data_IF_571125178472
#
_entry.id   IF_571125178472
#
_cell.length_a   1.000
_cell.length_b   1.000
_cell.length_c   1.000
_cell.angle_alpha   90.00
_cell.angle_beta   90.00
_cell.angle_gamma   90.00
#
_symmetry.space_group_name_H-M   'P 1'
#
loop_
_entity.id
_entity.type
_entity.pdbx_description
1 polymer ?
#
# COMPACT_ATOMS: atom_id res chain seq x y z
N UNK A 1 -30.33 -35.23 -4.37
CA UNK A 1 -29.21 -35.93 -5.09
C UNK A 1 -28.71 -34.39 -5.66
N UNK A 2 -27.56 -34.22 -5.20
CA UNK A 2 -26.71 -32.69 -5.87
C UNK A 2 -25.91 -32.73 -6.77
N UNK A 3 -25.89 -32.46 -7.31
CA UNK A 3 -25.07 -32.26 -8.97
C UNK A 3 -23.86 -31.75 -8.52
N UNK A 4 -22.86 -31.63 -8.00
CA UNK A 4 -21.74 -31.48 -7.58
C UNK A 4 -20.87 -31.58 -9.01
N UNK A 5 -20.92 -30.14 -9.96
CA UNK A 5 -19.91 -30.07 -11.08
C UNK A 5 -18.86 -30.19 -11.04
N UNK A 6 -18.68 -31.38 -11.30
CA UNK A 6 -17.19 -31.98 -10.96
C UNK A 6 -16.78 -31.40 -12.61
N UNK A 7 -15.57 -30.15 -12.36
CA UNK A 7 -14.71 -29.41 -13.14
C UNK A 7 -13.66 -30.61 -13.93
N UNK A 8 -13.84 -30.71 -15.26
CA UNK A 8 -12.83 -31.39 -16.13
C UNK A 8 -12.10 -31.64 -16.16
N UNK A 9 -11.47 -33.31 -16.58
CA UNK A 9 -9.74 -33.05 -16.08
C UNK A 9 -9.27 -32.16 -17.25
N UNK A 10 -9.72 -31.09 -18.43
CA UNK A 10 -9.33 -30.38 -19.15
C UNK A 10 -9.32 -29.21 -18.42
N UNK A 11 -10.22 -28.93 -17.62
CA UNK A 11 -10.57 -27.38 -17.08
C UNK A 11 -9.38 -27.13 -15.63
N UNK A 12 -8.90 -28.04 -15.45
CA UNK A 12 -7.97 -28.33 -14.32
C UNK A 12 -6.65 -28.28 -14.91
N UNK A 13 -6.44 -28.94 -16.23
CA UNK A 13 -5.14 -28.92 -16.85
C UNK A 13 -4.86 -27.41 -16.98
N UNK A 14 -5.80 -26.15 -17.61
CA UNK A 14 -5.85 -24.98 -17.94
C UNK A 14 -5.56 -24.26 -16.32
N UNK A 15 -6.13 -25.12 -15.35
CA UNK A 15 -5.65 -24.47 -14.15
C UNK A 15 -4.54 -24.01 -13.67
N UNK A 16 -3.77 -25.52 -14.11
CA UNK A 16 -2.20 -25.49 -13.71
C UNK A 16 -1.42 -24.73 -14.62
N UNK A 17 -1.75 -23.93 -15.80
CA UNK A 17 -1.30 -23.96 -17.02
C UNK A 17 -1.04 -22.03 -16.59
N UNK A 18 -1.98 -22.17 -15.59
CA UNK A 18 -1.73 -19.72 -15.50
C UNK A 18 -0.28 -20.10 -14.76
N UNK A 19 0.60 -18.65 -15.08
CA UNK A 19 1.58 -18.57 -14.09
C UNK A 19 0.95 -17.85 -12.86
N UNK A 20 1.78 -18.28 -11.85
CA UNK A 20 1.06 -18.06 -10.29
C UNK A 20 0.80 -16.14 -10.23
N UNK A 21 0.43 -15.92 -9.82
CA UNK A 21 0.08 -14.16 -9.64
C UNK A 21 1.15 -13.68 -8.56
N UNK A 22 1.68 -12.85 -8.67
CA UNK A 22 2.38 -11.93 -7.82
C UNK A 22 1.50 -11.44 -6.84
N UNK A 23 1.65 -11.86 -5.65
CA UNK A 23 1.18 -11.75 -4.29
C UNK A 23 1.50 -10.28 -3.37
N UNK A 24 1.15 -9.52 -3.17
CA UNK A 24 0.84 -7.94 -2.65
C UNK A 24 0.48 -8.28 -1.29
N UNK A 25 1.30 -8.56 -0.08
CA UNK A 25 0.45 -7.89 1.45
C UNK A 25 0.41 -7.00 1.97
N UNK A 26 -0.13 -5.65 1.89
CA UNK A 26 -0.09 -4.50 2.25
C UNK A 26 -0.67 -4.15 3.81
N UNK A 27 0.20 -3.61 4.74
CA UNK A 27 0.09 -4.09 6.13
C UNK A 27 0.24 -2.10 6.16
N UNK A 28 -0.72 -1.57 7.35
CA UNK A 28 -0.32 -0.17 7.76
C UNK A 28 -0.41 0.16 9.16
N UNK A 29 0.00 1.24 9.59
CA UNK A 29 -0.79 1.74 11.23
C UNK A 29 -0.56 0.95 11.88
N UNK A 30 0.56 0.01 12.73
CA UNK A 30 1.04 -0.57 13.65
C UNK A 30 0.88 0.10 14.71
N UNK A 31 1.31 1.19 14.87
CA UNK A 31 1.22 2.04 16.61
C UNK A 31 1.30 1.32 17.75
N UNK A 32 2.32 0.66 17.21
CA UNK A 32 3.65 -0.26 18.39
C UNK A 32 3.76 0.88 19.79
N UNK A 33 3.57 0.38 21.31
CA UNK A 33 3.13 1.55 22.36
C UNK A 33 2.43 2.05 22.45
N UNK A 34 1.51 2.07 21.42
CA UNK A 34 -0.09 3.00 21.65
C UNK A 34 -1.06 1.88 22.81
N UNK A 35 -1.36 2.55 23.55
CA UNK A 35 -2.13 1.54 24.82
C UNK A 35 -3.26 1.43 23.40
N UNK A 36 -3.87 1.80 22.39
CA UNK A 36 -4.70 0.75 21.22
C UNK A 36 -4.07 -0.15 20.45
N UNK A 37 -2.90 -0.35 21.07
CA UNK A 37 -2.08 -1.64 20.09
C UNK A 37 -2.71 -2.97 20.92
N UNK A 38 -2.70 -3.48 20.09
CA UNK A 38 -3.20 -5.44 20.25
C UNK A 38 -2.28 -6.48 19.75
N UNK A 39 -1.38 -6.85 20.59
CA UNK A 39 -0.44 -7.74 20.08
C UNK A 39 -0.90 -9.22 19.75
N UNK A 40 -2.21 -9.50 20.05
CA UNK A 40 -2.46 -10.81 19.74
C UNK A 40 -3.29 -10.49 17.84
N UNK A 41 -3.74 -9.18 17.55
CA UNK A 41 -4.08 -9.07 16.23
C UNK A 41 -2.90 -8.92 15.63
N UNK A 42 -1.67 -8.83 15.42
CA UNK A 42 0.29 -8.36 15.11
C UNK A 42 0.41 -9.33 15.21
N UNK A 43 0.55 -10.80 16.32
CA UNK A 43 0.65 -11.75 15.88
C UNK A 43 0.02 -12.96 15.24
N UNK A 44 -1.30 -12.67 14.81
CA UNK A 44 -2.13 -13.37 13.92
C UNK A 44 -2.29 -12.53 12.58
N UNK A 45 -1.64 -11.40 12.47
CA UNK A 45 -1.47 -11.26 10.45
C UNK A 45 -0.30 -11.28 10.85
N UNK A 46 0.81 -11.58 11.57
CA UNK A 46 2.35 -12.45 11.00
C UNK A 46 2.05 -13.69 10.55
N UNK A 47 1.21 -14.65 11.35
CA UNK A 47 0.67 -15.57 11.07
C UNK A 47 0.46 -16.17 9.91
N UNK A 48 -1.25 -15.63 9.50
CA UNK A 48 -1.86 -15.52 8.36
C UNK A 48 -0.80 -14.58 7.14
N UNK A 49 0.32 -13.96 7.21
CA UNK A 49 1.02 -13.47 5.94
C UNK A 49 2.23 -14.53 6.36
N UNK A 50 2.22 -15.17 6.69
CA UNK A 50 3.33 -16.77 6.38
C UNK A 50 2.72 -17.75 6.64
N UNK A 51 1.80 -17.97 6.46
CA UNK A 51 1.03 -18.96 5.39
C UNK A 51 0.67 -18.06 3.70
N UNK A 52 -0.15 -17.35 3.89
CA UNK A 52 -0.10 -16.80 2.27
C UNK A 52 1.63 -16.70 1.70
N UNK A 53 2.24 -16.60 1.79
CA UNK A 53 4.01 -16.44 1.38
C UNK A 53 3.57 -15.62 0.05
N UNK A 54 3.46 -14.04 0.19
CA UNK A 54 3.32 -13.35 -0.71
C UNK A 54 4.77 -13.24 -1.00
N UNK A 55 5.03 -12.31 -2.29
CA UNK A 55 5.96 -12.09 -2.76
C UNK A 55 7.12 -11.07 -2.61
N UNK A 56 6.00 -10.04 -1.81
CA UNK A 56 6.01 -8.34 -1.11
C UNK A 56 5.52 -8.37 -0.25
N UNK A 57 6.02 -8.13 0.91
CA UNK A 57 4.91 -7.43 2.10
C UNK A 57 5.38 -5.39 2.09
N UNK A 58 4.71 -4.67 2.41
CA UNK A 58 4.42 -3.27 1.98
C UNK A 58 3.83 -2.77 3.03
N UNK A 59 4.70 -2.40 4.20
CA UNK A 59 4.07 -1.42 5.36
C UNK A 59 4.08 -0.05 4.92
N UNK A 60 2.90 0.56 4.76
CA UNK A 60 3.20 2.11 4.60
C UNK A 60 2.77 3.13 5.74
N UNK A 61 3.76 2.75 6.79
CA UNK A 61 4.60 3.81 7.93
C UNK A 61 3.28 3.52 9.20
N UNK A 62 3.38 4.93 10.19
CA UNK A 62 2.67 4.58 11.52
C UNK A 62 3.34 3.09 12.57
N UNK A 63 4.63 3.02 12.24
CA UNK A 63 5.03 1.74 12.93
C UNK A 63 4.61 1.64 14.10
N UNK A 64 5.33 2.77 14.74
CA UNK A 64 5.24 3.45 16.08
C UNK A 64 4.01 4.65 16.60
N UNK A 65 4.12 5.15 17.90
CA UNK A 65 2.85 5.82 18.59
C UNK A 65 3.43 7.39 18.28
N UNK A 66 4.88 7.39 18.92
CA UNK A 66 5.32 8.19 19.29
C UNK A 66 6.43 8.78 18.56
N UNK A 67 7.56 7.93 17.80
CA UNK A 67 8.47 7.80 17.22
C UNK A 67 9.61 7.76 18.03
N UNK A 68 9.25 6.86 19.39
CA UNK A 68 10.34 6.21 20.30
C UNK A 68 11.06 4.99 19.47
N UNK A 69 12.24 4.79 20.10
CA UNK A 69 13.34 3.96 20.00
C UNK A 69 12.51 2.27 20.39
N UNK A 70 11.86 2.68 21.20
CA UNK A 70 11.44 1.01 22.40
C UNK A 70 10.76 0.79 21.24
N UNK A 71 9.19 1.87 20.90
CA UNK A 71 8.42 1.62 20.11
C UNK A 71 9.14 0.83 18.29
N UNK A 72 9.66 1.27 18.21
CA UNK A 72 10.31 1.29 16.78
C UNK A 72 11.12 -0.46 17.08
N UNK A 73 11.23 -0.73 18.11
CA UNK A 73 12.38 -2.29 18.83
C UNK A 73 11.40 -3.07 18.41
N UNK A 74 9.91 -2.73 19.01
CA UNK A 74 8.84 -3.23 19.29
C UNK A 74 8.22 -3.74 17.97
N UNK A 75 8.04 -2.90 16.81
CA UNK A 75 7.82 -2.92 15.51
C UNK A 75 8.51 -3.63 14.89
N UNK A 76 9.73 -3.48 15.26
CA UNK A 76 10.83 -4.38 14.10
C UNK A 76 10.44 -5.78 14.72
N UNK A 77 10.63 -6.13 16.04
CA UNK A 77 10.53 -7.42 16.78
C UNK A 77 8.74 -8.09 15.95
N UNK A 78 8.07 -7.22 15.71
CA UNK A 78 7.46 -8.00 14.76
C UNK A 78 7.08 -8.56 13.49
N UNK A 79 7.63 -7.50 12.81
CA UNK A 79 7.94 -7.34 11.25
C UNK A 79 9.31 -8.15 10.83
N UNK A 80 10.24 -8.85 11.66
CA UNK A 80 10.90 -9.31 11.60
C UNK A 80 10.47 -11.28 11.80
N UNK A 81 9.74 -11.12 12.55
CA UNK A 81 8.93 -12.75 11.96
C UNK A 81 8.43 -12.79 10.54
N UNK A 82 8.33 -11.94 9.94
CA UNK A 82 7.42 -12.36 8.75
C UNK A 82 8.68 -12.78 8.01
N UNK A 83 8.28 -13.61 7.20
CA UNK A 83 8.67 -14.91 6.26
C UNK A 83 9.08 -14.64 4.71
N UNK A 84 9.11 -13.13 4.15
CA UNK A 84 9.50 -12.54 2.94
C UNK A 84 10.55 -12.24 2.84
N UNK A 85 11.09 -12.56 1.87
CA UNK A 85 12.67 -11.93 1.52
C UNK A 85 12.29 -10.22 0.68
N UNK A 86 10.90 -9.82 0.66
CA UNK A 86 10.84 -8.42 0.07
C UNK A 86 10.30 -8.01 1.64
N UNK A 87 10.07 -7.29 2.32
CA UNK A 87 9.60 -6.04 2.76
C UNK A 87 10.22 -4.81 2.79
N UNK A 88 9.03 -4.12 2.87
CA UNK A 88 9.46 -2.41 1.74
C UNK A 88 8.49 -1.57 2.97
N UNK A 89 9.19 -0.90 3.91
CA UNK A 89 8.95 0.18 4.83
C UNK A 89 8.92 1.28 4.23
N UNK A 90 7.78 2.07 4.66
CA UNK A 90 7.84 3.75 4.41
C UNK A 90 7.63 3.75 5.38
N UNK A 91 7.99 5.57 6.26
CA UNK A 91 7.70 6.07 7.63
C UNK A 91 5.95 6.59 7.44
N UNK A 92 5.37 6.93 8.54
CA UNK A 92 4.10 7.53 8.30
C UNK A 92 4.43 9.13 9.48
N UNK A 93 3.92 9.52 9.81
CA UNK A 93 3.63 10.45 10.55
C UNK A 93 3.78 10.45 11.92
N UNK A 94 3.48 9.65 12.31
CA UNK A 94 3.70 8.80 13.71
C UNK A 94 5.21 8.58 14.02
N UNK A 95 6.13 8.03 12.83
CA UNK A 95 7.09 7.52 13.04
C UNK A 95 8.28 8.86 12.90
N UNK A 96 7.77 10.10 12.45
CA UNK A 96 8.71 11.38 12.59
C UNK A 96 8.60 12.37 13.76
N UNK A 97 7.65 11.94 14.78
CA UNK A 97 7.74 12.65 15.71
C UNK A 97 9.07 12.49 16.40
N UNK A 98 9.54 13.33 17.84
CA UNK A 98 10.32 13.35 18.73
C UNK A 98 11.59 12.41 17.79
N UNK A 99 11.94 13.23 16.82
CA UNK A 99 13.26 13.15 16.20
C UNK A 99 13.54 11.24 15.99
N UNK A 100 11.94 10.80 15.77
CA UNK A 100 11.57 9.17 15.50
C UNK A 100 12.58 8.84 14.25
N UNK A 101 12.57 9.81 13.09
CA UNK A 101 12.96 9.74 11.83
C UNK A 101 14.26 8.85 12.09
N UNK A 102 15.32 9.69 12.74
CA UNK A 102 16.84 8.89 13.11
C UNK A 102 16.45 7.46 13.49
N UNK A 103 15.66 6.82 13.96
CA UNK A 103 15.28 5.56 14.72
C UNK A 103 15.02 4.82 13.65
N UNK A 104 14.08 5.44 12.35
CA UNK A 104 13.43 4.80 11.17
C UNK A 104 14.81 4.40 10.76
N UNK A 105 15.85 5.41 10.34
CA UNK A 105 16.66 4.82 9.56
C UNK A 105 18.23 4.05 10.24
N UNK A 106 18.29 4.74 11.22
CA UNK A 106 18.79 3.32 12.24
C UNK A 106 18.51 1.88 12.04
N UNK A 107 17.30 1.60 12.16
CA UNK A 107 16.26 0.31 11.84
C UNK A 107 16.21 -0.30 10.70
N UNK A 108 15.68 0.31 9.87
CA UNK A 108 15.16 0.00 8.10
C UNK A 108 15.91 0.52 7.05
N UNK A 109 17.30 1.68 7.72
CA UNK A 109 17.89 2.31 6.30
C UNK A 109 17.02 3.45 5.50
N UNK A 110 17.39 3.36 4.21
CA UNK A 110 16.59 4.28 3.62
C UNK A 110 14.92 4.50 3.87
N UNK A 111 14.13 5.84 3.99
CA UNK A 111 13.02 5.93 4.15
C UNK A 111 12.26 6.13 2.79
N UNK A 112 12.93 5.69 1.41
CA UNK A 112 12.42 5.34 0.28
C UNK A 112 12.63 4.43 0.14
N UNK A 113 11.73 3.31 -0.65
CA UNK A 113 11.73 1.99 -0.89
C UNK A 113 11.94 1.76 -2.49
N UNK A 114 12.79 0.39 -2.90
CA UNK A 114 12.36 0.51 -4.61
C UNK A 114 12.54 -0.67 -4.57
N UNK A 115 11.33 -2.18 -5.42
CA UNK A 115 11.95 -3.05 -5.86
C UNK A 115 11.45 -2.84 -7.47
N UNK A 116 12.52 -3.87 -8.26
CA UNK A 116 12.18 -3.64 -9.51
C UNK A 116 12.11 -5.55 -9.74
N UNK A 117 11.16 -6.17 -10.09
CA UNK A 117 11.14 -7.73 -9.69
C UNK A 117 9.97 -8.27 -10.78
N UNK A 118 10.34 -9.03 -11.45
CA UNK A 118 8.98 -9.83 -12.40
C UNK A 118 8.72 -9.46 -13.08
N UNK A 119 9.17 -7.82 -13.91
CA UNK A 119 7.92 -6.73 -14.92
C UNK A 119 6.85 -5.90 -13.48
N UNK A 120 7.09 -6.31 -12.36
CA UNK A 120 6.73 -5.01 -11.53
C UNK A 120 7.69 -4.09 -10.91
N UNK A 121 7.42 -2.49 -10.63
CA UNK A 121 7.93 -1.81 -10.31
C UNK A 121 7.78 -1.24 -9.02
N UNK A 122 7.91 -1.08 -7.54
CA UNK A 122 7.15 -0.46 -6.93
C UNK A 122 8.50 0.51 -6.04
N UNK A 123 7.69 1.76 -6.06
CA UNK A 123 8.52 2.79 -5.55
C UNK A 123 8.00 3.32 -4.49
N UNK A 124 8.62 3.64 -3.40
CA UNK A 124 8.29 4.31 -1.56
C UNK A 124 9.07 5.08 -1.32
N UNK A 125 8.23 6.56 -1.31
CA UNK A 125 8.44 7.46 -0.71
C UNK A 125 8.09 7.94 0.99
N UNK A 126 8.71 8.31 1.38
CA UNK A 126 8.68 9.63 2.87
C UNK A 126 7.59 10.40 2.38
N UNK A 127 6.36 10.78 2.92
CA UNK A 127 5.94 11.37 3.24
C UNK A 127 5.56 12.28 4.36
N UNK A 128 6.45 11.82 5.39
CA UNK A 128 6.26 12.59 6.51
C UNK A 128 6.53 13.92 6.72
N UNK A 129 6.60 14.45 7.48
CA UNK A 129 6.77 15.78 7.87
C UNK A 129 7.72 15.31 9.43
N UNK A 130 8.74 16.00 10.16
CA UNK A 130 9.14 16.06 11.61
C UNK A 130 7.57 16.94 12.53
N UNK A 131 7.45 16.45 13.32
CA UNK A 131 6.36 16.91 14.24
C UNK A 131 4.78 17.52 13.68
N UNK A 132 4.42 16.91 12.30
CA UNK A 132 3.47 17.07 11.87
C UNK A 132 2.55 15.94 11.20
N UNK A 133 1.60 16.21 11.18
CA UNK A 133 0.42 15.42 11.11
C UNK A 133 0.22 15.17 9.61
N UNK A 134 0.57 16.20 8.40
CA UNK A 134 -0.04 16.08 7.69
C UNK A 134 1.47 15.71 6.98
N UNK A 135 1.21 15.52 5.64
CA UNK A 135 2.46 15.12 4.24
C UNK A 135 3.14 15.53 3.40
N UNK A 136 3.36 15.07 2.61
CA UNK A 136 4.58 15.73 1.41
C UNK A 136 5.25 15.23 0.75
N UNK A 137 5.05 15.20 -0.80
CA UNK A 137 6.38 14.43 -1.32
C UNK A 137 7.27 15.71 -1.49
N UNK A 138 6.91 16.69 -1.88
CA UNK A 138 7.68 17.92 -2.10
C UNK A 138 8.22 17.53 -3.35
N UNK A 139 8.21 19.06 -4.47
CA UNK A 139 8.84 18.77 -5.98
C UNK A 139 10.24 18.63 -6.26
N UNK A 140 10.62 18.61 -5.11
CA UNK A 140 12.45 18.16 -4.97
C UNK A 140 12.70 16.94 -5.52
N UNK A 141 11.87 15.73 -5.29
CA UNK A 141 11.14 14.36 -5.47
C UNK A 141 10.95 13.87 -6.69
N UNK A 142 10.66 14.78 -7.31
CA UNK A 142 9.16 14.41 -8.56
C UNK A 142 10.47 13.71 -9.91
N UNK A 143 11.04 14.47 -9.85
CA UNK A 143 12.04 14.19 -10.69
C UNK A 143 13.04 12.35 -10.75
N UNK A 144 13.19 12.35 -9.40
CA UNK A 144 13.51 10.86 -8.68
C UNK A 144 12.56 9.88 -8.50
N UNK A 145 11.62 10.41 -8.43
CA UNK A 145 10.44 9.40 -8.99
C UNK A 145 10.32 9.09 -10.52
N UNK A 146 9.65 9.88 -11.07
CA UNK A 146 9.94 10.02 -12.50
C UNK A 146 11.22 8.89 -13.04
N UNK A 147 12.61 9.08 -12.63
CA UNK A 147 13.82 8.41 -13.02
C UNK A 147 13.92 6.69 -12.33
N UNK A 148 12.76 6.35 -10.88
CA UNK A 148 12.49 5.20 -10.80
C UNK A 148 11.60 4.26 -12.05
N UNK A 149 11.08 4.89 -12.30
CA UNK A 149 9.63 4.68 -13.08
C UNK A 149 10.22 4.39 -14.77
N UNK A 150 11.32 4.75 -15.01
CA UNK A 150 11.91 4.50 -15.97
C UNK A 150 11.70 3.44 -16.77
N UNK A 151 12.48 2.29 -16.19
CA UNK A 151 12.38 0.88 -16.16
C UNK A 151 11.21 -0.01 -16.50
N UNK A 152 11.38 -1.02 -17.90
CA UNK A 152 10.29 -1.26 -18.32
C UNK A 152 9.12 -2.34 -17.22
N UNK A 153 7.99 -2.19 -17.04
CA UNK A 153 7.70 -2.74 -16.26
C UNK A 153 6.02 -2.83 -16.53
N UNK A 154 5.31 -4.28 -16.45
CA UNK A 154 4.47 -4.31 -16.72
C UNK A 154 2.92 -3.62 -15.60
N UNK A 155 3.69 -3.87 -14.65
CA UNK A 155 2.36 -3.17 -13.19
C UNK A 155 3.17 -2.20 -12.57
N UNK A 156 3.50 -1.21 -12.09
CA UNK A 156 3.61 -0.22 -11.56
C UNK A 156 2.76 0.20 -10.17
N UNK A 157 3.45 0.48 -8.66
CA UNK A 157 2.71 0.73 -7.47
C UNK A 157 3.95 1.90 -6.45
N UNK A 158 3.09 2.91 -6.51
CA UNK A 158 3.81 3.65 -5.43
C UNK A 158 2.74 3.57 -4.75
N UNK A 159 3.84 3.97 -3.04
CA UNK A 159 3.36 3.72 -1.85
C UNK A 159 3.91 4.91 -1.20
N UNK A 160 3.04 5.44 -0.61
CA UNK A 160 3.79 6.48 0.87
C UNK A 160 2.69 6.26 2.08
N UNK A 161 2.89 6.94 3.42
CA UNK A 161 1.90 7.07 4.74
C UNK A 161 0.48 7.67 3.70
N UNK A 162 0.50 8.82 3.71
CA UNK A 162 -0.41 9.83 4.03
C UNK A 162 -0.69 9.50 2.48
N UNK A 163 -2.63 9.90 2.52
CA UNK A 163 -3.27 9.36 1.17
C UNK A 163 -3.61 10.24 0.30
N UNK A 164 -3.43 10.14 -0.81
CA UNK A 164 -3.34 11.36 -2.02
C UNK A 164 -4.94 11.52 -2.33
N UNK A 165 -6.01 10.82 -2.00
CA UNK A 165 -7.42 11.41 -2.86
C UNK A 165 -8.32 11.18 -1.27
N UNK A 166 -9.44 12.05 -0.64
CA UNK A 166 -10.39 12.17 0.47
C UNK A 166 -10.33 10.95 1.18
N UNK A 167 -10.47 10.39 2.28
CA UNK A 167 -10.93 8.86 2.16
C UNK A 167 -12.58 8.87 3.40
N UNK A 168 -13.63 8.71 2.11
CA UNK A 168 -14.82 9.08 2.95
C UNK A 168 -15.06 8.41 4.40
N UNK A 169 -16.12 9.36 5.41
CA UNK A 169 -15.82 8.69 6.46
C UNK A 169 -15.12 9.43 7.62
N UNK A 170 -14.08 9.93 6.81
CA UNK A 170 -13.44 10.35 7.96
C UNK A 170 -13.03 11.72 8.23
N UNK A 171 -14.50 12.55 8.20
CA UNK A 171 -14.69 13.96 8.36
C UNK A 171 -13.98 14.98 7.28
N UNK A 172 -13.89 16.35 7.82
CA UNK A 172 -12.88 17.16 7.01
C UNK A 172 -11.56 16.87 6.87
N UNK A 173 -11.64 16.89 5.69
CA UNK A 173 -10.36 16.70 5.02
C UNK A 173 -8.79 17.03 5.25
N UNK A 174 -8.03 17.24 6.30
CA UNK A 174 -6.83 17.57 6.88
C UNK A 174 -6.21 15.99 6.64
N UNK A 175 -4.83 16.59 6.59
CA UNK A 175 -3.37 15.82 6.95
C UNK A 175 -3.30 14.93 5.71
N UNK A 176 -4.13 15.46 4.14
CA UNK A 176 -3.53 14.92 3.26
C UNK A 176 -2.14 15.49 3.19
N UNK A 177 -1.69 14.46 1.99
CA UNK A 177 -0.65 14.83 1.11
C UNK A 177 -0.37 16.59 0.40
N UNK A 178 0.18 17.63 1.18
CA UNK A 178 -0.10 18.79 0.70
C UNK A 178 0.04 19.19 -1.11
N UNK A 179 0.85 17.92 -2.02
CA UNK A 179 1.17 18.28 -2.86
C UNK A 179 0.40 17.69 -4.03
N UNK A 180 -0.58 17.29 -3.35
CA UNK A 180 -1.11 15.44 -3.36
C UNK A 180 -1.88 15.69 -5.59
N UNK A 181 -1.94 16.97 -5.97
CA UNK A 181 -2.40 16.96 -6.92
C UNK A 181 -1.40 16.69 -8.30
N UNK A 182 -0.48 17.81 -7.76
CA UNK A 182 1.06 17.30 -8.46
C UNK A 182 1.57 16.44 -8.29
N UNK A 183 1.80 15.79 -7.24
CA UNK A 183 2.27 14.16 -7.44
C UNK A 183 1.68 13.30 -7.93
N UNK A 184 -0.15 13.32 -7.85
CA UNK A 184 -0.91 12.29 -9.05
C UNK A 184 -0.65 12.35 -10.27
N UNK A 185 -0.49 13.85 -10.67
CA UNK A 185 0.02 13.65 -12.31
C UNK A 185 1.32 13.47 -13.12
N UNK A 186 2.41 13.38 -12.51
CA UNK A 186 4.05 12.85 -11.95
C UNK A 186 3.20 11.01 -12.23
N UNK A 187 2.63 10.84 -10.96
CA UNK A 187 2.61 9.14 -11.22
C UNK A 187 1.75 8.96 -12.54
N UNK A 188 0.54 10.24 -12.80
CA UNK A 188 -0.23 9.72 -14.51
C UNK A 188 0.83 9.58 -15.44
N UNK A 189 2.07 10.31 -15.56
CA UNK A 189 2.75 11.08 -16.36
C UNK A 189 3.31 9.14 -16.29
N UNK A 190 4.13 8.64 -15.27
CA UNK A 190 5.23 7.31 -15.21
C UNK A 190 3.90 6.41 -15.13
N UNK A 191 2.77 6.56 -15.72
CA UNK A 191 1.56 5.52 -15.99
C UNK A 191 1.69 4.01 -14.53
N UNK A 192 1.25 4.88 -13.75
CA UNK A 192 1.07 3.78 -12.65
C UNK A 192 -0.29 3.43 -12.22
N UNK A 193 0.03 2.19 -12.17
CA UNK A 193 -1.18 1.46 -11.51
C UNK A 193 -2.10 1.78 -10.41
N UNK A 194 -1.02 1.46 -9.98
CA UNK A 194 -1.41 1.67 -7.82
C UNK A 194 -0.90 2.50 -6.93
N UNK A 195 -1.84 3.22 -6.12
CA UNK A 195 -1.18 3.80 -5.00
C UNK A 195 -1.55 3.18 -3.80
N UNK A 196 -0.66 2.80 -3.07
CA UNK A 196 -1.03 2.13 -1.66
C UNK A 196 -0.12 3.04 -0.38
N UNK A 197 -1.59 3.41 0.29
CA UNK A 197 -1.05 4.18 1.79
C UNK A 197 -1.92 3.42 2.70
N UNK A 198 -1.64 4.36 4.02
CA UNK A 198 -2.51 4.08 5.14
C UNK A 198 -2.98 5.27 5.67
N UNK A 199 -2.38 5.56 7.21
CA UNK A 199 -3.12 6.95 8.02
C UNK A 199 -4.21 7.29 8.34
N UNK A 200 -5.45 6.45 7.76
CA UNK A 200 -6.66 7.19 8.05
C UNK A 200 -7.34 6.06 8.89
N UNK A 201 -6.22 4.97 9.03
CA UNK A 201 -7.14 3.91 9.32
C UNK A 201 -8.40 3.54 9.10
N UNK A 202 -8.94 3.86 7.90
CA UNK A 202 -10.21 3.71 7.73
C UNK A 202 -9.57 2.62 5.95
N UNK A 203 -10.00 1.54 5.66
CA UNK A 203 -9.53 0.68 4.14
C UNK A 203 -10.43 1.50 3.43
N UNK A 204 -10.16 1.88 2.15
CA UNK A 204 -10.57 2.34 1.04
C UNK A 204 -10.39 2.36 -0.52
N UNK A 205 -10.79 1.92 -1.23
CA UNK A 205 -10.11 2.07 -2.64
C UNK A 205 -10.95 2.86 -3.86
N UNK A 206 -9.90 3.75 -4.37
CA UNK A 206 -10.81 4.59 -5.53
C UNK A 206 -9.82 4.49 -7.05
N UNK A 207 -10.59 4.47 -7.65
CA UNK A 207 -10.46 4.47 -8.94
C UNK A 207 -10.41 5.80 -9.77
N UNK A 208 -8.95 6.19 -10.05
CA UNK A 208 -9.12 7.86 -10.99
C UNK A 208 -8.41 7.19 -12.24
N UNK A 209 -9.17 7.28 -13.13
CA UNK A 209 -8.79 6.90 -14.39
C UNK A 209 -8.01 5.60 -14.46
N UNK A 210 -6.57 5.42 -15.09
CA UNK A 210 -5.54 4.44 -14.81
C UNK A 210 -5.46 3.82 -13.38
N UNK A 211 -5.32 4.56 -12.73
CA UNK A 211 -5.06 3.94 -10.91
C UNK A 211 -5.97 3.50 -10.07
N UNK A 212 -6.01 2.60 -9.18
CA UNK A 212 -6.54 2.34 -8.31
C UNK A 212 -5.88 2.89 -7.00
N UNK A 213 -6.07 3.96 -6.07
CA UNK A 213 -5.66 4.20 -4.82
C UNK A 213 -6.36 3.49 -3.71
N UNK A 214 -5.24 2.64 -3.14
CA UNK A 214 -5.86 1.73 -1.94
C UNK A 214 -5.49 2.14 -0.42
N UNK A 215 -5.95 2.73 0.36
CA UNK A 215 -5.76 2.79 1.47
C UNK A 215 -5.72 1.51 2.12
N UNK A 216 -4.80 1.74 3.34
CA UNK A 216 -5.24 0.71 4.46
C UNK A 216 -6.17 0.94 5.67
N UNK A 217 -6.51 0.06 6.11
CA UNK A 217 -7.14 -0.25 7.52
C UNK A 217 -6.07 -0.64 8.43
N UNK A 218 -5.72 -0.12 9.92
CA UNK A 218 -4.78 -0.59 10.52
C UNK A 218 -5.17 -2.03 10.94
N UNK A 219 -3.47 -2.61 10.77
CA UNK A 219 -3.52 -4.04 10.87
C UNK A 219 -4.10 -4.62 12.30
N UNK A 220 -3.57 -3.24 13.63
CA UNK A 220 -4.10 -4.42 15.05
C UNK A 220 -4.13 -3.05 16.03
N UNK A 221 -4.47 -2.03 15.49
CA UNK A 221 -5.16 -1.21 16.97
C UNK A 221 -6.14 -1.05 16.66
N UNK A 222 -6.79 -0.48 18.33
CA UNK A 222 -8.25 -0.41 18.44
C UNK A 222 -8.54 1.07 18.23
N UNK A 223 -7.31 2.08 17.54
CA UNK A 223 -7.70 3.67 17.64
C UNK A 223 -8.34 3.65 16.00
N UNK A 224 -9.77 3.02 15.77
CA UNK A 224 -10.52 3.06 14.57
C UNK A 224 -11.07 4.46 14.54
N UNK A 225 -11.35 4.18 13.06
CA UNK A 225 -12.43 5.22 12.80
C UNK A 225 -13.56 4.40 12.34
N UNK A 226 -14.90 5.02 12.65
CA UNK A 226 -15.78 4.52 12.79
C UNK A 226 -16.47 3.01 12.90
N UNK A 227 -17.16 1.76 12.25
CA UNK A 227 -17.47 0.39 13.08
C UNK A 227 -15.70 -0.51 12.03
N UNK A 228 -14.81 0.44 11.68
CA UNK A 228 -14.24 -0.78 10.93
C UNK A 228 -13.00 -1.56 11.91
N UNK A 229 -13.18 -2.90 11.28
CA UNK A 229 -12.34 -3.99 12.15
C UNK A 229 -10.62 -3.67 11.62
N UNK A 230 -9.90 -4.05 12.37
CA UNK A 230 -8.43 -4.18 12.47
C UNK A 230 -8.29 -5.02 10.81
N UNK A 231 -7.87 -4.41 10.02
CA UNK A 231 -6.98 -5.10 8.50
C UNK A 231 -6.29 -5.05 7.70
N UNK A 232 -5.98 -5.45 7.07
CA UNK A 232 -5.19 -5.61 6.08
C UNK A 232 -5.11 -5.85 4.37
N UNK A 233 -4.32 -5.62 3.56
CA UNK A 233 -4.99 -5.82 2.03
C UNK A 233 -4.11 -6.93 1.44
N UNK A 234 -4.72 -7.76 0.70
CA UNK A 234 -4.31 -8.63 0.18
C UNK A 234 -4.26 -8.39 -1.74
N UNK A 235 -2.88 -8.08 -2.12
CA UNK A 235 -3.21 -7.75 -3.81
C UNK A 235 -2.76 -8.75 -4.60
N UNK A 236 -3.23 -9.40 -5.38
CA UNK A 236 -2.89 -10.43 -6.05
C UNK A 236 -2.91 -9.77 -7.94
N UNK A 237 -1.54 -9.86 -8.42
CA UNK A 237 -1.74 -9.55 -9.65
C UNK A 237 -1.41 -10.43 -10.61
N UNK A 238 -2.48 -11.21 -11.55
CA UNK A 238 -2.11 -11.66 -12.43
C UNK A 238 -1.70 -11.47 -13.73
N UNK A 239 -1.47 -12.10 -15.08
CA UNK A 239 -1.74 -11.96 -15.97
C UNK A 239 -2.20 -10.99 -16.65
N UNK A 240 -3.88 -11.58 -16.35
CA UNK A 240 -5.13 -10.76 -17.53
C UNK A 240 -5.64 -10.31 -15.69
N UNK A 241 -5.83 -10.66 -14.78
CA UNK A 241 -6.51 -10.08 -13.37
C UNK A 241 -6.02 -9.70 -12.63
N UNK A 242 -5.95 -8.83 -11.73
CA UNK A 242 -5.65 -8.22 -10.53
C UNK A 242 -6.87 -7.99 -9.64
N UNK A 243 -6.93 -8.83 -8.41
CA UNK A 243 -7.97 -8.56 -7.17
C UNK A 243 -6.90 -8.00 -5.71
N UNK A 244 -7.84 -7.36 -5.43
CA UNK A 244 -7.63 -6.14 -4.05
C UNK A 244 -9.40 -7.42 -2.59
N UNK A 245 -8.34 -8.24 -1.96
CA UNK A 245 -8.96 -8.23 -0.50
C UNK A 245 -8.51 -7.49 1.01
N UNK A 246 -9.68 -7.64 1.40
CA UNK A 246 -9.35 -7.12 2.50
C UNK A 246 -9.89 -8.20 3.75
N UNK A 247 -8.33 -9.01 4.10
CA UNK A 247 -8.27 -9.49 4.87
C UNK A 247 -8.37 -9.34 6.42
N UNK A 248 -8.92 -9.71 7.35
CA UNK A 248 -9.07 -9.41 8.63
C UNK A 248 -8.63 -10.59 9.21
N UNK A 249 -7.51 -10.38 10.42
CA UNK A 249 -7.25 -11.16 11.22
C UNK A 249 -8.26 -12.17 12.08
N UNK A 250 -7.68 -13.32 12.23
CA UNK A 250 -8.60 -14.51 12.58
C UNK A 250 -9.96 -14.35 11.75
N UNK A 251 -10.42 -13.63 11.01
CA UNK A 251 -11.41 -13.72 10.16
C UNK A 251 -11.30 -13.75 8.42
N UNK A 252 -12.55 -13.91 7.81
CA UNK A 252 -12.67 -14.38 6.41
C UNK A 252 -11.96 -13.21 5.80
N UNK A 253 -11.61 -13.01 4.24
CA UNK A 253 -11.26 -11.96 3.59
C UNK A 253 -12.54 -11.70 2.64
N UNK A 254 -12.36 -9.99 2.09
CA UNK A 254 -13.47 -9.26 2.06
C UNK A 254 -13.19 -9.44 0.06
N UNK A 255 -13.71 -9.80 -0.84
CA UNK A 255 -13.23 -8.78 -2.42
C UNK A 255 -13.78 -7.81 -2.47
N UNK A 256 -12.81 -6.90 -2.69
CA UNK A 256 -13.55 -5.18 -2.76
C UNK A 256 -12.84 -4.86 -4.05
N UNK A 257 -11.77 -5.22 -4.80
CA UNK A 257 -11.96 -4.85 -6.56
C UNK A 257 -11.36 -6.01 -6.92
N UNK A 258 -11.74 -6.55 -8.58
CA UNK A 258 -11.37 -7.12 -9.28
C UNK A 258 -11.28 -6.68 -10.63
N UNK A 259 -9.77 -5.92 -11.70
CA UNK A 259 -10.15 -5.63 -12.65
C UNK A 259 -8.83 -6.52 -13.72
N UNK A 260 -9.42 -5.95 -14.55
CA UNK A 260 -8.38 -6.46 -15.78
C UNK A 260 -7.16 -5.25 -16.06
N UNK A 261 -5.78 -5.20 -15.56
CA UNK A 261 -4.40 -4.20 -16.12
C UNK A 261 -4.54 -4.00 -17.42
N UNK A 262 -4.27 -4.60 -18.39
CA UNK A 262 -4.63 -4.21 -19.93
C UNK A 262 -5.64 -3.28 -19.92
N UNK A 263 -6.92 -3.83 -19.83
CA UNK A 263 -8.15 -3.10 -20.05
C UNK A 263 -8.50 -1.60 -19.62
N UNK A 264 -7.77 -1.57 -18.64
CA UNK A 264 -7.33 0.09 -17.98
C UNK A 264 -6.78 1.14 -18.69
N UNK A 265 -6.10 1.10 -19.51
CA UNK A 265 -5.67 1.89 -20.90
C UNK A 265 -7.03 2.78 -21.30
N UNK A 266 -7.00 3.99 -21.22
CA UNK A 266 -7.63 4.68 -21.46
C UNK A 266 -6.55 5.52 -22.61
N UNK A 267 -7.17 5.32 -24.07
CA UNK A 267 -6.48 6.01 -25.13
C UNK A 267 -6.77 7.54 -24.40
N UNK A 268 -5.90 8.29 -23.97
CA UNK A 268 -6.23 9.99 -23.90
C UNK A 268 -6.38 10.74 -25.61
N UNK A 269 -6.98 11.29 -25.65
CA UNK A 269 -7.30 12.49 -26.42
C UNK A 269 -6.18 13.10 -26.58
N UNK A 270 -5.59 14.09 -27.54
CA UNK A 270 -4.24 14.99 -27.54
C UNK A 270 -4.96 16.03 -26.86
N UNK A 271 -4.61 16.57 -26.23
CA UNK A 271 -4.75 17.54 -24.95
C UNK A 271 -5.50 18.44 -26.49
N UNK A 272 -6.04 19.53 -26.51
CA UNK A 272 -6.19 20.66 -27.04
C UNK A 272 -5.35 21.55 -26.46
N UNK A 273 -4.83 22.04 -27.27
CA UNK A 273 -3.14 23.21 -26.91
C UNK A 273 -4.26 24.57 -26.44
N UNK A 274 -4.39 24.66 -25.51
CA UNK A 274 -4.82 26.09 -25.10
C UNK A 274 -4.42 27.38 -25.61
N UNK A 275 -4.88 28.29 -25.83
CA UNK A 275 -4.60 29.25 -26.62
C UNK A 275 -3.35 30.20 -26.07
N UNK A 276 -2.92 30.34 -26.67
CA UNK A 276 -1.73 31.06 -26.39
C UNK A 276 -2.23 32.16 -26.07
N UNK A 277 -2.70 33.24 -24.93
CA UNK A 277 -2.88 34.43 -24.86
C UNK A 277 -1.85 35.19 -25.22
N UNK A 278 -1.96 35.78 -26.36
CA UNK A 278 -0.67 36.96 -26.70
C UNK A 278 -0.82 38.45 -25.47
#
# INVERSE_FOLDING_TARGET
MNPESALSAADKAEEEKKPKPFIIAHISDIHAGSQYFVPNLMDRAVIELNELKPNVVIVTGDLTDQGFKQEYLLAKSYLDKIDCENLLVVPGNHDARNVGYVHFEEMFGSRQSILHRNGLSIVGVDSSEPDLDYGTVGRHRYKWVKEQFTQKADFRVFILHHHLLPVPGTGRERNMVYDAGDILEVLQQCQVNMILSGHKHVPYAWRLENIFAVNAGTVCTLRLRGKVRPCYNVIEIGEDECTIWRKYPFHDADLIIKFCPSTVAFEKSPATESPTQG
#
